data_IF_290663526285
#
_entry.id   IF_290663526285
#
_cell.length_a   1.000
_cell.length_b   1.000
_cell.length_c   1.000
_cell.angle_alpha   90.00
_cell.angle_beta   90.00
_cell.angle_gamma   90.00
#
_symmetry.space_group_name_H-M   'P 1'
#
loop_
_entity.id
_entity.type
_entity.pdbx_description
1 polymer ?
#
# COMPACT_ATOMS: atom_id res chain seq x y z
N UNK A 1 -6.25 -21.86 -15.02
CA UNK A 1 -7.74 -21.94 -14.46
C UNK A 1 -7.91 -20.32 -13.87
N UNK A 2 -8.49 -19.32 -14.79
CA UNK A 2 -8.08 -17.88 -14.77
C UNK A 2 -9.28 -17.64 -14.01
N UNK A 3 -8.51 -17.10 -12.58
CA UNK A 3 -9.22 -15.81 -11.77
C UNK A 3 -10.60 -15.59 -11.69
N UNK A 4 -11.51 -16.56 -11.41
CA UNK A 4 -12.79 -16.20 -11.26
C UNK A 4 -12.82 -15.50 -9.66
N UNK A 5 -11.63 -15.46 -8.79
CA UNK A 5 -11.53 -15.12 -7.71
C UNK A 5 -11.85 -13.57 -7.11
N UNK A 6 -11.09 -13.11 -8.41
CA UNK A 6 -10.74 -11.59 -7.99
C UNK A 6 -12.39 -10.66 -8.06
N UNK A 7 -13.39 -11.14 -8.87
CA UNK A 7 -14.64 -10.70 -8.76
C UNK A 7 -15.33 -10.89 -7.83
N UNK A 8 -15.48 -12.11 -7.25
CA UNK A 8 -16.20 -12.94 -5.79
C UNK A 8 -15.53 -11.95 -4.76
N UNK A 9 -14.06 -11.37 -4.50
CA UNK A 9 -14.00 -10.65 -3.06
C UNK A 9 -14.67 -9.47 -3.47
N UNK A 10 -14.44 -8.56 -4.14
CA UNK A 10 -15.26 -7.14 -5.16
C UNK A 10 -16.03 -7.19 -4.61
N UNK A 11 -17.20 -7.92 -4.76
CA UNK A 11 -18.90 -8.53 -4.92
C UNK A 11 -18.93 -8.62 -3.35
N UNK A 12 -18.18 -9.40 -2.39
CA UNK A 12 -17.84 -10.03 -1.18
C UNK A 12 -17.83 -8.18 -0.36
N UNK A 13 -16.92 -7.47 -0.54
CA UNK A 13 -16.86 -6.17 -0.08
C UNK A 13 -17.73 -5.19 -0.21
N UNK A 14 -18.58 -5.17 -1.49
CA UNK A 14 -19.62 -4.26 -1.93
C UNK A 14 -20.96 -4.77 -1.15
N UNK A 15 -21.27 -6.35 -0.98
CA UNK A 15 -22.28 -6.94 0.04
C UNK A 15 -22.05 -6.25 1.35
N UNK A 16 -20.83 -6.56 1.57
CA UNK A 16 -20.84 -5.90 2.81
C UNK A 16 -20.86 -4.81 3.59
N UNK A 17 -20.26 -4.02 2.57
CA UNK A 17 -20.73 -2.35 2.62
C UNK A 17 -22.42 -1.70 2.46
N UNK A 18 -22.55 -2.48 1.73
CA UNK A 18 -24.56 -2.44 1.18
C UNK A 18 -24.84 -3.26 2.95
N UNK A 19 -24.46 -4.03 3.46
CA UNK A 19 -25.09 -4.80 4.88
C UNK A 19 -25.05 -3.62 5.70
N UNK A 20 -23.60 -2.96 6.00
CA UNK A 20 -22.84 -2.26 7.21
C UNK A 20 -23.98 -0.51 6.60
N UNK A 21 -24.01 -0.25 5.60
CA UNK A 21 -24.76 0.71 5.12
C UNK A 21 -26.12 0.70 5.71
N UNK A 22 -27.00 -0.36 5.49
CA UNK A 22 -28.22 -0.80 5.59
C UNK A 22 -28.40 -0.99 7.06
N UNK A 23 -27.23 -1.68 7.85
CA UNK A 23 -27.31 -1.57 9.43
C UNK A 23 -27.75 -0.13 10.46
N UNK A 24 -26.84 0.86 9.99
CA UNK A 24 -26.45 1.98 10.06
C UNK A 24 -27.95 2.99 9.64
N UNK A 25 -28.87 2.58 8.48
CA UNK A 25 -29.60 3.57 8.05
C UNK A 25 -31.14 3.41 9.16
N UNK A 26 -30.64 1.43 9.28
CA UNK A 26 -32.35 1.36 9.89
C UNK A 26 -32.52 1.79 11.73
N UNK A 27 -33.13 2.45 12.11
CA UNK A 27 -33.31 2.68 13.46
C UNK A 27 -34.52 1.86 13.72
N UNK A 28 -33.61 0.93 14.36
CA UNK A 28 -34.29 -0.22 15.62
C UNK A 28 -35.35 0.47 16.36
N UNK A 29 -36.20 0.42 15.67
CA UNK A 29 -37.79 0.17 16.40
C UNK A 29 -38.32 -0.38 16.97
N UNK A 30 -37.90 -1.50 17.70
CA UNK A 30 -38.85 -2.65 18.81
C UNK A 30 -40.17 -1.56 19.06
N UNK A 31 -41.42 -2.32 18.45
CA UNK A 31 -42.28 -2.21 19.16
C UNK A 31 -42.62 -3.59 19.95
N UNK A 32 -42.46 -3.27 21.51
CA UNK A 32 -43.45 -4.29 22.32
C UNK A 32 -44.70 -4.61 22.09
N UNK A 33 -45.10 -5.45 21.85
CA UNK A 33 -46.09 -5.45 22.01
C UNK A 33 -46.75 -5.16 23.18
N UNK A 34 -47.77 -4.42 23.19
CA UNK A 34 -48.67 -3.94 24.94
C UNK A 34 -49.37 -5.28 25.35
N UNK A 35 -48.31 -5.47 26.49
CA UNK A 35 -48.94 -6.82 27.25
C UNK A 35 -50.60 -5.65 27.71
N UNK A 36 -51.43 -6.73 27.03
CA UNK A 36 -52.72 -6.76 27.41
C UNK A 36 -52.86 -6.74 29.10
N UNK A 37 -52.55 -6.15 29.99
CA UNK A 37 -53.22 -6.51 31.19
C UNK A 37 -54.62 -6.20 30.94
N UNK A 38 -55.35 -7.41 31.35
CA UNK A 38 -56.68 -7.44 31.89
C UNK A 38 -57.25 -6.95 33.23
N UNK A 39 -57.58 -4.99 33.71
CA UNK A 39 -57.76 -5.14 34.45
C UNK A 39 -57.83 -5.65 35.41
N UNK A 40 -57.32 -6.40 36.76
CA UNK A 40 -58.25 -7.01 37.79
C UNK A 40 -58.70 -5.89 38.19
N UNK A 41 -59.96 -6.60 38.69
CA UNK A 41 -60.75 -5.48 39.04
C UNK A 41 -60.36 -4.81 40.36
N UNK A 42 -60.14 -3.50 40.92
CA UNK A 42 -59.44 -3.13 42.08
C UNK A 42 -60.58 -2.81 43.43
N UNK A 43 -59.82 -3.03 44.12
CA UNK A 43 -60.96 -3.05 45.43
C UNK A 43 -60.16 -1.48 45.87
N UNK A 44 -61.51 -0.57 46.24
CA UNK A 44 -61.50 0.81 46.56
C UNK A 44 -60.78 1.45 47.17
N UNK A 45 -60.29 2.72 46.25
CA UNK A 45 -59.82 3.76 47.13
C UNK A 45 -59.62 4.37 48.86
N UNK A 46 -57.94 4.02 48.53
CA UNK A 46 -57.41 4.78 49.69
C UNK A 46 -56.84 6.00 48.76
N UNK A 47 -56.50 6.73 49.46
CA UNK A 47 -56.18 8.49 48.89
C UNK A 47 -54.51 7.83 48.00
N UNK A 48 -54.17 7.72 47.08
CA UNK A 48 -53.04 7.60 46.68
C UNK A 48 -52.28 9.06 47.09
N UNK A 49 -50.77 8.59 47.42
CA UNK A 49 -49.75 9.33 47.87
C UNK A 49 -49.57 10.44 46.50
N UNK A 50 -49.47 11.63 46.21
CA UNK A 50 -49.38 11.86 45.41
C UNK A 50 -47.70 12.14 44.58
N UNK A 51 -47.78 10.78 43.13
CA UNK A 51 -46.56 10.76 42.90
C UNK A 51 -45.86 12.27 42.15
N UNK A 52 -44.79 12.32 43.10
CA UNK A 52 -44.18 13.74 42.14
C UNK A 52 -43.91 13.00 40.95
N UNK A 53 -44.17 13.67 39.79
CA UNK A 53 -43.65 13.25 38.11
C UNK A 53 -41.93 13.18 38.26
N UNK A 54 -41.40 12.05 38.04
CA UNK A 54 -40.02 11.88 37.87
C UNK A 54 -39.79 13.46 37.08
N UNK A 55 -38.26 14.03 37.40
CA UNK A 55 -37.92 15.16 36.85
C UNK A 55 -37.39 14.16 35.32
N UNK A 56 -37.73 15.24 34.52
CA UNK A 56 -37.61 15.12 33.14
C UNK A 56 -36.17 14.49 33.29
N UNK A 57 -35.60 13.24 32.30
CA UNK A 57 -33.85 12.90 32.35
C UNK A 57 -33.33 14.14 31.59
N UNK A 58 -32.41 14.46 31.95
CA UNK A 58 -31.48 15.94 31.98
C UNK A 58 -31.00 15.07 31.02
N UNK A 59 -31.73 15.10 29.64
CA UNK A 59 -30.80 14.63 28.34
C UNK A 59 -29.77 15.20 28.22
N UNK A 60 -28.39 14.88 28.70
CA UNK A 60 -26.94 15.23 28.43
C UNK A 60 -26.90 15.19 26.83
N UNK A 61 -26.25 16.03 26.39
CA UNK A 61 -25.71 15.74 24.59
C UNK A 61 -25.26 14.64 24.28
N UNK A 62 -25.58 13.62 24.63
CA UNK A 62 -24.81 12.24 23.97
C UNK A 62 -24.93 11.99 22.47
N UNK A 63 -25.96 12.68 21.92
CA UNK A 63 -25.96 13.02 20.76
C UNK A 63 -24.61 13.60 19.97
N UNK A 64 -24.05 14.38 20.23
CA UNK A 64 -22.58 15.39 19.84
C UNK A 64 -21.80 13.99 20.11
N UNK A 65 -21.66 13.29 21.50
CA UNK A 65 -20.61 12.05 21.21
C UNK A 65 -20.62 11.26 20.47
N UNK A 66 -22.39 10.57 20.38
CA UNK A 66 -22.25 9.86 19.37
C UNK A 66 -22.21 9.51 17.70
N UNK A 67 -22.02 11.09 17.49
CA UNK A 67 -21.37 11.61 16.53
C UNK A 67 -20.37 11.81 15.94
N UNK A 68 -19.61 12.16 16.64
CA UNK A 68 -18.41 12.25 16.84
C UNK A 68 -17.72 10.67 16.71
N UNK A 69 -18.37 10.21 17.19
CA UNK A 69 -17.67 8.04 17.26
C UNK A 69 -17.70 7.71 16.33
N UNK A 70 -19.21 7.87 15.23
CA UNK A 70 -19.54 7.71 13.89
C UNK A 70 -18.72 8.25 13.13
N UNK A 71 -18.64 9.54 13.19
CA UNK A 71 -17.56 9.91 12.66
C UNK A 71 -16.34 9.19 11.81
N UNK A 72 -15.65 9.66 13.24
CA UNK A 72 -14.12 8.52 13.65
C UNK A 72 -14.49 7.68 12.66
N UNK A 73 -15.02 6.76 13.24
CA UNK A 73 -15.48 5.02 12.74
C UNK A 73 -15.06 5.21 10.94
N UNK A 74 -16.02 5.94 10.67
CA UNK A 74 -16.23 6.43 8.86
C UNK A 74 -14.89 6.81 8.45
N UNK A 75 -14.41 7.94 9.06
CA UNK A 75 -12.99 7.88 9.17
C UNK A 75 -11.96 6.85 8.91
N UNK A 76 -12.21 6.06 9.95
CA UNK A 76 -11.41 4.18 9.76
C UNK A 76 -11.26 3.45 9.04
N UNK A 77 -12.92 3.18 8.90
CA UNK A 77 -13.33 2.79 7.31
C UNK A 77 -12.95 2.90 6.43
N UNK A 78 -12.70 4.32 5.93
CA UNK A 78 -12.27 5.02 4.75
C UNK A 78 -10.78 4.70 4.75
N UNK A 79 -9.92 4.95 5.30
CA UNK A 79 -8.18 4.68 6.08
C UNK A 79 -8.11 3.32 5.62
N UNK A 80 -9.06 1.96 6.25
CA UNK A 80 -8.75 1.08 6.27
C UNK A 80 -9.23 0.21 4.45
N UNK A 81 -10.20 1.50 3.91
CA UNK A 81 -10.35 0.91 2.59
C UNK A 81 -9.42 1.13 1.82
N UNK A 82 -9.06 2.69 2.05
CA UNK A 82 -7.76 3.10 0.75
C UNK A 82 -6.39 1.87 1.00
N UNK A 83 -5.61 1.55 2.50
CA UNK A 83 -5.18 0.67 2.33
C UNK A 83 -5.51 -0.62 1.74
N UNK A 84 -6.47 -1.16 1.92
CA UNK A 84 -6.49 -2.53 1.58
C UNK A 84 -6.43 -2.48 -0.08
N UNK A 85 -7.05 -1.25 -0.87
CA UNK A 85 -6.93 -0.77 -2.33
C UNK A 85 -5.33 -0.56 -3.07
N UNK A 86 -4.80 -0.11 -2.43
CA UNK A 86 -3.39 -0.03 -2.32
C UNK A 86 -3.03 -1.52 -2.29
N UNK A 87 -3.11 -2.43 -1.43
CA UNK A 87 -2.65 -3.50 -1.01
C UNK A 87 -2.53 -4.35 -2.45
N UNK A 88 -3.95 -4.34 -2.90
CA UNK A 88 -4.45 -5.30 -3.78
C UNK A 88 -4.03 -4.49 -4.84
N UNK A 89 -4.12 -3.16 -5.57
CA UNK A 89 -3.78 -2.81 -6.68
C UNK A 89 -1.77 -3.44 -6.85
N UNK A 90 -0.70 -2.99 -5.27
CA UNK A 90 0.31 -3.78 -5.40
C UNK A 90 0.27 -5.05 -5.53
N UNK A 91 -0.72 -5.92 -5.07
CA UNK A 91 -0.46 -7.25 -5.69
C UNK A 91 -0.77 -8.02 -6.89
N UNK A 92 -1.71 -7.06 -7.76
CA UNK A 92 -2.09 -7.29 -8.98
C UNK A 92 -1.32 -6.95 -9.77
N UNK A 93 -0.52 -5.84 -9.46
CA UNK A 93 0.64 -5.80 -10.44
C UNK A 93 1.84 -6.28 -9.93
N UNK A 94 2.13 -6.98 -8.85
CA UNK A 94 3.21 -7.62 -8.95
C UNK A 94 2.54 -9.68 -9.20
N UNK A 95 1.22 -9.71 -9.15
CA UNK A 95 0.82 -10.97 -9.78
C UNK A 95 0.52 -11.35 -11.52
N UNK A 96 0.97 -9.92 -11.90
CA UNK A 96 0.59 -10.02 -13.58
C UNK A 96 2.46 -10.25 -14.27
N UNK A 97 3.38 -11.17 -12.98
CA UNK A 97 4.14 -11.89 -14.03
C UNK A 97 3.49 -12.91 -14.61
N UNK A 98 3.78 -12.99 -16.15
CA UNK A 98 3.72 -14.14 -16.69
C UNK A 98 3.60 -15.00 -15.83
N UNK A 99 3.04 -16.22 -15.27
CA UNK A 99 4.05 -17.65 -15.25
C UNK A 99 4.79 -18.33 -15.80
N UNK A 100 6.24 -17.63 -16.13
CA UNK A 100 6.97 -18.56 -16.72
C UNK A 100 7.39 -19.51 -15.98
N UNK A 101 7.51 -20.89 -16.58
CA UNK A 101 7.32 -21.92 -16.96
C UNK A 101 8.53 -22.56 -15.90
N UNK A 102 8.65 -23.57 -15.17
CA UNK A 102 9.67 -24.11 -14.18
C UNK A 102 11.21 -25.13 -15.47
N UNK A 103 12.19 -23.60 -15.14
CA UNK A 103 13.14 -24.25 -15.36
C UNK A 103 13.84 -25.27 -14.92
N UNK A 104 13.61 -26.66 -15.53
CA UNK A 104 14.37 -27.71 -14.88
C UNK A 104 16.18 -27.68 -14.61
N UNK A 105 16.43 -27.79 -13.21
CA UNK A 105 17.63 -28.08 -12.80
C UNK A 105 18.64 -28.80 -13.42
N UNK A 106 18.95 -27.79 -14.52
CA UNK A 106 20.43 -28.79 -14.96
C UNK A 106 21.58 -27.99 -14.76
N UNK A 107 22.73 -28.34 -13.79
CA UNK A 107 24.84 -27.98 -13.96
C UNK A 107 24.56 -27.15 -13.20
N UNK A 108 25.14 -27.21 -11.83
CA UNK A 108 26.39 -26.90 -11.15
C UNK A 108 27.03 -27.09 -12.65
N UNK A 109 27.81 -26.04 -13.59
CA UNK A 109 29.21 -26.52 -14.13
C UNK A 109 29.46 -24.83 -14.11
N UNK A 110 30.58 -24.53 -13.73
CA UNK A 110 31.23 -23.14 -13.73
C UNK A 110 30.69 -22.33 -15.18
N UNK A 111 29.67 -21.38 -15.05
CA UNK A 111 28.97 -20.70 -16.33
C UNK A 111 30.19 -19.58 -16.02
N UNK A 112 31.20 -19.57 -17.36
CA UNK A 112 31.89 -17.75 -17.99
C UNK A 112 30.13 -17.04 -18.38
N UNK A 113 30.02 -16.16 -17.62
CA UNK A 113 28.89 -15.11 -17.73
C UNK A 113 29.53 -15.36 -19.26
N UNK A 114 28.21 -15.12 -20.47
CA UNK A 114 28.67 -15.01 -21.38
C UNK A 114 28.69 -12.88 -21.57
N UNK A 115 29.86 -12.51 -21.80
CA UNK A 115 30.14 -10.83 -21.98
C UNK A 115 29.23 -10.95 -23.12
N UNK A 116 28.08 -10.47 -23.33
CA UNK A 116 27.53 -10.12 -24.64
C UNK A 116 25.76 -10.13 -24.75
N UNK A 117 25.47 -10.02 -23.58
CA UNK A 117 23.67 -9.58 -23.18
C UNK A 117 23.82 -8.18 -22.92
N UNK A 118 23.92 -6.85 -24.30
CA UNK A 118 24.00 -5.95 -24.61
C UNK A 118 23.01 -5.56 -24.07
N UNK A 119 23.45 -4.46 -22.78
CA UNK A 119 22.24 -3.86 -22.46
C UNK A 119 21.67 -2.96 -23.35
N UNK A 120 20.40 -2.85 -23.31
CA UNK A 120 19.66 -2.08 -24.23
C UNK A 120 20.11 -0.82 -23.36
N UNK A 121 21.14 0.10 -23.84
CA UNK A 121 21.29 1.71 -22.76
C UNK A 121 20.51 2.39 -22.76
N UNK A 122 19.35 2.60 -24.04
CA UNK A 122 18.34 4.10 -24.16
C UNK A 122 17.17 2.98 -23.29
N UNK A 123 16.95 1.82 -23.22
CA UNK A 123 15.90 1.62 -21.39
C UNK A 123 16.43 1.42 -20.63
N UNK A 124 17.49 1.57 -20.07
CA UNK A 124 18.16 1.46 -19.25
C UNK A 124 18.37 3.21 -18.50
N UNK A 125 18.48 4.21 -19.29
CA UNK A 125 18.23 5.68 -19.67
C UNK A 125 16.84 5.88 -18.91
N UNK A 126 15.64 5.34 -19.90
CA UNK A 126 14.17 5.56 -19.68
C UNK A 126 14.17 5.19 -18.25
N UNK A 127 14.57 3.96 -17.79
CA UNK A 127 14.25 2.89 -16.17
C UNK A 127 14.90 4.01 -15.15
N UNK A 128 16.34 4.65 -15.64
CA UNK A 128 16.69 5.58 -14.90
C UNK A 128 16.39 7.27 -14.20
N UNK A 129 15.54 7.33 -15.63
CA UNK A 129 14.79 8.90 -15.99
C UNK A 129 13.29 8.60 -15.27
N UNK A 130 13.17 7.58 -14.91
CA UNK A 130 11.72 7.24 -14.38
C UNK A 130 12.19 7.24 -13.02
N UNK A 131 13.00 5.95 -12.79
CA UNK A 131 13.52 5.97 -10.76
C UNK A 131 13.77 7.65 -10.37
N UNK A 132 14.48 8.82 -11.51
CA UNK A 132 14.38 10.04 -10.69
C UNK A 132 13.02 11.00 -10.86
N UNK A 133 11.97 10.96 -11.54
CA UNK A 133 10.66 11.20 -11.63
C UNK A 133 10.06 10.85 -10.37
N UNK A 134 10.06 9.27 -9.73
CA UNK A 134 9.83 8.70 -8.99
C UNK A 134 10.45 9.29 -7.42
N UNK A 135 11.47 9.95 -7.36
CA UNK A 135 12.56 9.97 -6.27
C UNK A 135 11.80 11.46 -6.19
N UNK A 136 10.93 12.35 -7.25
CA UNK A 136 10.83 13.41 -7.06
C UNK A 136 9.09 13.34 -6.66
N UNK A 137 8.29 12.97 -6.65
CA UNK A 137 7.08 12.51 -6.35
C UNK A 137 7.19 11.95 -4.90
N UNK A 138 7.73 11.84 -4.08
CA UNK A 138 7.59 11.47 -2.63
C UNK A 138 7.31 12.27 -1.83
N UNK A 139 6.47 12.18 -0.83
CA UNK A 139 5.96 13.12 0.37
C UNK A 139 7.61 12.98 1.18
N UNK A 140 8.12 12.05 1.56
CA UNK A 140 9.13 11.63 2.32
C UNK A 140 10.52 11.61 2.17
N UNK A 141 11.21 11.75 2.16
CA UNK A 141 13.38 11.75 2.38
C UNK A 141 12.90 10.10 2.14
N UNK A 142 13.01 9.38 2.77
CA UNK A 142 12.42 8.01 3.23
C UNK A 142 11.84 7.42 2.13
N UNK A 143 10.62 7.15 1.39
CA UNK A 143 10.06 7.24 0.71
C UNK A 143 10.23 7.13 -0.93
N UNK A 144 11.39 8.64 -0.83
CA UNK A 144 11.37 9.08 -2.32
C UNK A 144 12.60 8.22 -2.73
N UNK A 145 13.35 7.66 -1.87
CA UNK A 145 14.95 6.61 -2.33
C UNK A 145 14.56 5.12 -2.45
N UNK A 146 13.56 4.93 -1.68
CA UNK A 146 13.04 3.49 -1.67
C UNK A 146 11.99 3.50 -3.09
N UNK A 147 11.44 4.31 -3.28
CA UNK A 147 10.41 4.18 -4.43
C UNK A 147 11.28 4.61 -5.51
N UNK A 148 12.30 5.73 -5.59
CA UNK A 148 13.00 5.45 -6.86
C UNK A 148 13.43 4.23 -7.06
N UNK A 149 14.50 3.48 -6.28
CA UNK A 149 14.95 2.38 -6.15
C UNK A 149 13.91 1.11 -6.92
N UNK A 150 12.87 1.15 -6.32
CA UNK A 150 11.71 0.52 -6.76
C UNK A 150 11.41 0.69 -8.06
N UNK A 151 11.46 1.65 -8.55
CA UNK A 151 10.81 2.16 -9.98
C UNK A 151 11.95 1.76 -10.50
N UNK A 152 13.42 2.02 -10.49
CA UNK A 152 14.51 1.21 -11.17
C UNK A 152 13.91 0.38 -11.86
N UNK A 153 13.81 -0.56 -10.80
CA UNK A 153 13.74 -1.88 -11.34
C UNK A 153 12.73 -2.49 -11.50
N UNK A 154 11.37 -1.63 -11.97
CA UNK A 154 10.10 -2.08 -12.28
C UNK A 154 10.45 -1.80 -13.42
N UNK A 155 11.15 -0.77 -14.02
CA UNK A 155 11.30 0.02 -15.85
C UNK A 155 12.17 -0.81 -16.25
N UNK A 156 13.28 -1.38 -15.55
CA UNK A 156 13.90 -2.29 -16.37
C UNK A 156 13.75 -3.73 -16.93
N UNK A 157 12.52 -4.03 -15.46
CA UNK A 157 11.82 -5.17 -16.24
C UNK A 157 11.06 -4.73 -17.45
N UNK A 158 10.17 -3.53 -17.39
CA UNK A 158 9.62 -3.62 -18.76
C UNK A 158 10.16 -3.48 -20.32
N UNK A 159 11.66 -3.63 -19.78
CA UNK A 159 12.59 -4.11 -20.87
C UNK A 159 13.38 -5.52 -21.37
N UNK A 160 12.60 -6.02 -19.90
CA UNK A 160 12.92 -7.17 -20.28
C UNK A 160 14.01 -8.09 -18.83
N UNK A 161 14.79 -6.71 -18.51
CA UNK A 161 15.55 -6.84 -17.13
C UNK A 161 15.17 -7.59 -16.33
N UNK A 162 14.75 -8.86 -16.36
CA UNK A 162 14.19 -9.06 -14.42
C UNK A 162 14.96 -9.36 -13.44
N UNK A 163 14.69 -9.67 -12.36
CA UNK A 163 15.44 -10.28 -11.28
C UNK A 163 14.73 -11.86 -11.47
N UNK A 164 15.77 -12.36 -11.07
CA UNK A 164 15.60 -14.33 -10.80
C UNK A 164 15.06 -14.10 -9.63
N UNK A 165 14.29 -15.44 -9.23
CA UNK A 165 13.71 -15.79 -8.36
C UNK A 165 14.24 -15.70 -6.60
N UNK A 166 15.58 -16.16 -7.29
CA UNK A 166 16.37 -16.19 -6.12
C UNK A 166 17.45 -15.15 -5.21
N UNK A 167 17.33 -14.07 -6.49
CA UNK A 167 18.51 -12.80 -6.37
C UNK A 167 17.80 -11.38 -5.32
N UNK A 168 18.18 -10.63 -5.16
CA UNK A 168 17.88 -10.14 -4.20
C UNK A 168 17.86 -8.89 -4.80
N UNK A 169 17.23 -7.55 -4.24
CA UNK A 169 16.72 -6.58 -5.38
C UNK A 169 18.20 -5.90 -5.37
N UNK A 170 19.09 -5.81 -4.71
CA UNK A 170 20.58 -5.42 -4.57
C UNK A 170 21.68 -6.08 -5.42
N UNK A 171 21.49 -7.05 -5.39
CA UNK A 171 21.82 -8.14 -6.48
C UNK A 171 21.71 -8.21 -7.98
N UNK A 172 20.29 -7.70 -8.14
CA UNK A 172 19.88 -7.72 -9.85
C UNK A 172 20.24 -6.02 -9.70
N UNK A 173 20.18 -4.91 -9.31
CA UNK A 173 20.73 -4.20 -9.83
C UNK A 173 21.82 -3.70 -9.66
N UNK A 174 22.71 -4.24 -9.18
CA UNK A 174 24.25 -4.45 -9.25
C UNK A 174 24.72 -5.81 -10.40
N UNK A 175 24.51 -6.22 -10.49
CA UNK A 175 24.27 -6.95 -11.82
C UNK A 175 23.97 -6.56 -13.65
N UNK A 176 22.66 -5.46 -13.38
CA UNK A 176 22.40 -4.38 -13.81
C UNK A 176 22.91 -3.44 -14.33
N UNK A 177 23.12 -2.65 -13.38
CA UNK A 177 24.38 -1.81 -13.50
C UNK A 177 25.90 -1.81 -13.99
N UNK A 178 26.55 -2.91 -12.90
CA UNK A 178 28.10 -3.82 -13.48
C UNK A 178 27.71 -4.26 -14.83
N UNK A 179 26.92 -4.24 -15.72
CA UNK A 179 27.01 -4.41 -17.26
C UNK A 179 27.06 -3.08 -17.87
N UNK A 180 26.71 -2.35 -17.32
CA UNK A 180 26.34 -1.08 -17.86
C UNK A 180 27.53 -0.42 -17.67
N UNK A 181 27.78 1.21 -18.66
CA UNK A 181 28.71 2.13 -18.16
C UNK A 181 28.51 2.94 -17.24
N UNK A 182 27.68 2.88 -16.25
CA UNK A 182 27.70 3.30 -15.06
C UNK A 182 28.14 3.26 -14.18
N UNK A 183 28.74 4.77 -13.35
CA UNK A 183 29.93 4.84 -12.67
C UNK A 183 29.74 3.81 -11.37
N UNK A 184 30.66 2.91 -11.03
CA UNK A 184 30.51 1.73 -9.62
C UNK A 184 30.71 3.26 -8.34
N UNK A 185 30.85 3.91 -8.34
CA UNK A 185 30.80 5.01 -7.04
C UNK A 185 29.40 5.58 -6.72
N UNK A 186 28.55 5.48 -7.88
CA UNK A 186 27.41 6.49 -7.69
C UNK A 186 26.54 5.03 -8.03
N UNK A 187 26.92 4.07 -8.53
CA UNK A 187 25.87 2.66 -8.12
C UNK A 187 26.32 2.24 -6.70
N UNK A 188 27.41 2.50 -6.30
CA UNK A 188 27.12 2.28 -4.41
C UNK A 188 26.89 2.99 -3.70
N UNK A 189 27.31 4.50 -3.63
CA UNK A 189 26.31 5.20 -3.53
C UNK A 189 25.00 5.38 -3.14
N UNK A 190 23.84 4.91 -4.75
CA UNK A 190 22.31 4.62 -4.37
C UNK A 190 21.98 3.47 -3.34
N UNK A 191 22.93 2.22 -3.56
CA UNK A 191 22.56 1.16 -3.01
C UNK A 191 22.87 1.41 -1.29
N UNK A 192 23.50 2.27 -1.04
CA UNK A 192 23.83 2.63 0.43
C UNK A 192 22.84 3.32 0.96
N UNK A 193 22.29 3.87 0.16
CA UNK A 193 20.89 5.21 0.41
C UNK A 193 19.68 4.05 0.59
N UNK A 194 19.36 3.25 -0.44
CA UNK A 194 18.65 2.27 -0.35
C UNK A 194 18.23 1.40 0.58
N UNK A 195 19.85 1.02 1.01
CA UNK A 195 19.72 0.23 2.34
C UNK A 195 19.98 0.68 3.43
N UNK A 196 20.71 1.78 3.45
CA UNK A 196 19.84 2.72 5.00
C UNK A 196 18.58 2.85 5.40
N UNK A 197 17.59 3.41 3.86
CA UNK A 197 16.14 3.41 4.40
C UNK A 197 15.29 2.65 4.68
N UNK A 198 15.74 1.33 3.85
CA UNK A 198 14.87 0.18 3.88
C UNK A 198 15.61 -0.76 4.93
N UNK A 199 16.43 -0.76 5.72
CA UNK A 199 16.93 -1.70 6.87
C UNK A 199 17.03 -0.78 8.21
N UNK A 200 17.22 0.44 8.20
CA UNK A 200 17.83 1.12 9.40
C UNK A 200 16.37 1.76 9.56
N UNK A 201 16.42 2.48 11.23
CA UNK A 201 15.35 3.34 11.90
C UNK A 201 16.43 4.61 12.10
N UNK A 202 17.37 4.85 11.50
CA UNK A 202 17.85 5.94 11.23
C UNK A 202 17.27 6.97 10.03
N UNK A 203 16.89 8.34 10.33
CA UNK A 203 16.09 8.77 9.17
C UNK A 203 16.66 9.39 8.42
N UNK A 204 16.19 8.95 6.62
CA UNK A 204 16.96 9.81 5.75
C UNK A 204 16.59 11.47 5.72
N UNK A 205 17.80 11.84 5.37
CA UNK A 205 17.65 13.28 5.50
C UNK A 205 17.35 13.43 3.85
N UNK A 206 16.96 15.18 3.79
CA UNK A 206 17.32 15.71 2.58
C UNK A 206 17.95 15.92 1.46
N UNK A 207 19.27 16.00 2.97
CA UNK A 207 20.73 15.96 1.66
C UNK A 207 20.67 14.60 0.98
N UNK A 208 20.11 13.85 1.75
CA UNK A 208 20.78 11.94 1.50
C UNK A 208 20.14 12.03 0.42
N UNK A 209 18.61 12.50 -0.29
CA UNK A 209 17.68 12.39 -1.36
C UNK A 209 18.66 13.20 -2.54
N UNK A 210 19.15 14.24 -2.28
CA UNK A 210 19.70 14.98 -3.12
C UNK A 210 21.35 14.23 -3.36
N UNK A 211 21.94 13.57 -2.88
CA UNK A 211 23.15 12.60 -2.74
C UNK A 211 21.96 11.32 -3.64
N UNK A 212 20.89 11.27 -3.57
CA UNK A 212 20.46 9.52 -4.63
C UNK A 212 20.47 10.53 -6.13
N UNK A 213 19.67 11.31 -5.67
CA UNK A 213 19.42 12.27 -7.28
C UNK A 213 21.04 12.38 -8.23
N UNK A 214 21.78 12.86 -7.49
CA UNK A 214 22.64 13.06 -8.20
C UNK A 214 23.58 12.05 -8.13
N UNK A 215 23.72 10.69 -7.46
CA UNK A 215 24.05 9.60 -8.21
C UNK A 215 23.36 9.00 -9.38
N UNK A 216 21.93 9.28 -9.60
CA UNK A 216 21.10 8.85 -10.68
C UNK A 216 21.45 9.71 -11.97
N UNK A 217 21.94 10.91 -12.06
CA UNK A 217 21.76 11.86 -12.69
C UNK A 217 23.78 11.38 -13.53
N UNK A 218 24.39 10.77 -12.76
CA UNK A 218 25.45 10.90 -12.95
C UNK A 218 25.56 9.17 -13.56
N UNK A 219 24.40 8.56 -13.35
CA UNK A 219 23.92 7.28 -13.94
C UNK A 219 23.57 7.48 -14.97
N UNK A 220 22.48 8.33 -15.47
CA UNK A 220 21.96 8.24 -16.53
C UNK A 220 23.08 9.57 -17.51
N UNK A 221 23.89 10.17 -17.36
CA UNK A 221 24.97 11.08 -18.39
C UNK A 221 25.85 9.53 -19.08
N UNK A 222 26.58 8.99 -17.68
CA UNK A 222 26.88 7.76 -18.02
C UNK A 222 26.46 6.73 -19.56
N UNK A 223 25.31 6.62 -19.41
CA UNK A 223 24.68 5.85 -20.03
C UNK A 223 24.38 6.40 -21.34
N UNK A 224 23.99 7.92 -21.15
CA UNK A 224 23.70 8.76 -22.80
C UNK A 224 24.92 9.02 -23.38
N UNK A 225 26.05 8.40 -22.98
CA UNK A 225 27.70 8.65 -23.29
C UNK A 225 28.20 10.01 -23.24
N UNK A 226 27.44 10.60 -22.51
CA UNK A 226 28.13 12.27 -21.99
C UNK A 226 28.66 11.84 -21.01
N UNK A 227 30.01 11.58 -20.97
CA UNK A 227 31.46 11.83 -20.23
C UNK A 227 31.48 13.46 -20.31
N UNK A 228 31.77 13.59 -18.74
CA UNK A 228 32.55 15.29 -18.82
C UNK A 228 33.85 15.25 -19.23
#
# INVERSE_FOLDING_TARGET
MRSRAVPAVGALALLALVVVAAAVASPWRLTLPEARMSPAEAPSVLPAPTLVPPPDPVGGDDSTLTAWLVALLWVLLLAAAFLLARSVVRRIVSGRRPDTQPSEPDRLLGGAVTPGGLVDLPALVDAVDAALARLDDAGTPHDAVVAAWVELERASARHGWERHAFETSTEFTGRLLGVSPAPPEHVATLRRLYQQARFTTHPVTPAQVSRARAALESIARALDGRTP
#
